data_IF_559092536267
#
_entry.id   IF_559092536267
#
_cell.length_a   1.000
_cell.length_b   1.000
_cell.length_c   1.000
_cell.angle_alpha   90.00
_cell.angle_beta   90.00
_cell.angle_gamma   90.00
#
_symmetry.space_group_name_H-M   'P 1'
#
loop_
_entity.id
_entity.type
_entity.pdbx_description
1 polymer ?
#
# COMPACT_ATOMS: atom_id res chain seq x y z
N UNK A 1 -39.43 7.83 23.86
CA UNK A 1 -39.63 7.20 24.65
C UNK A 1 -38.34 5.81 25.55
N UNK A 2 -37.59 5.17 24.31
CA UNK A 2 -36.47 4.54 24.17
C UNK A 2 -35.39 5.13 25.13
N UNK A 3 -34.84 5.99 24.58
CA UNK A 3 -33.85 7.18 25.55
C UNK A 3 -33.96 7.54 26.74
N UNK A 4 -35.32 7.62 26.91
CA UNK A 4 -35.29 7.93 28.46
C UNK A 4 -35.90 6.38 29.00
N UNK A 5 -35.79 5.71 28.59
CA UNK A 5 -36.21 4.33 29.33
C UNK A 5 -34.50 3.60 29.49
N UNK A 6 -33.45 4.25 28.63
CA UNK A 6 -32.07 4.07 28.90
C UNK A 6 -31.83 4.84 29.71
N UNK A 7 -31.63 5.74 30.01
CA UNK A 7 -30.96 6.88 30.68
C UNK A 7 -31.68 6.41 32.05
N UNK A 8 -32.92 6.25 32.69
CA UNK A 8 -33.33 5.74 33.86
C UNK A 8 -33.22 3.98 33.87
N UNK A 9 -32.84 3.56 33.19
CA UNK A 9 -31.99 2.09 33.33
C UNK A 9 -30.94 2.21 34.20
N UNK A 10 -30.04 2.96 33.42
CA UNK A 10 -28.69 3.55 33.78
C UNK A 10 -28.71 4.16 35.04
N UNK A 11 -29.05 5.00 34.92
CA UNK A 11 -29.07 5.79 36.76
C UNK A 11 -29.25 5.03 37.54
N UNK A 12 -30.86 4.06 37.43
CA UNK A 12 -31.72 3.36 38.79
C UNK A 12 -31.29 1.72 38.61
N UNK A 13 -30.61 1.12 37.63
CA UNK A 13 -31.00 -0.37 38.03
C UNK A 13 -28.95 -0.52 37.55
N UNK A 14 -28.44 0.26 36.95
CA UNK A 14 -26.92 -0.07 36.98
C UNK A 14 -26.42 -0.14 38.33
N UNK A 15 -25.96 -1.31 38.56
CA UNK A 15 -24.80 -1.68 39.84
C UNK A 15 -23.52 -1.05 39.72
N UNK A 16 -22.56 0.06 39.90
CA UNK A 16 -21.43 -0.09 39.95
C UNK A 16 -20.94 -0.47 41.00
N UNK A 17 -19.70 -1.35 40.94
CA UNK A 17 -18.89 -2.36 41.97
C UNK A 17 -17.46 -1.54 41.92
N UNK A 18 -16.87 -0.59 42.74
CA UNK A 18 -15.79 0.08 42.63
C UNK A 18 -15.06 -1.04 43.07
N UNK A 19 -13.31 -0.92 42.27
CA UNK A 19 -12.64 -1.60 42.51
C UNK A 19 -11.12 -1.18 42.81
N UNK A 20 -10.51 -0.94 43.70
CA UNK A 20 -9.72 -0.57 44.06
C UNK A 20 -8.72 -1.38 44.38
N UNK A 21 -7.00 -0.73 43.72
CA UNK A 21 -5.76 -1.39 43.28
C UNK A 21 -4.78 -0.41 44.07
N UNK A 22 -3.78 -1.37 44.86
CA UNK A 22 -2.63 -0.41 45.54
C UNK A 22 -1.68 -0.22 44.73
N UNK A 23 -1.25 -0.88 43.85
CA UNK A 23 -0.58 -0.26 42.50
C UNK A 23 -0.78 -0.16 41.31
N UNK A 24 -0.92 0.68 40.10
CA UNK A 24 -1.10 0.59 38.97
C UNK A 24 -1.06 -0.99 37.79
N UNK A 25 -0.42 -1.47 38.14
CA UNK A 25 -0.19 -2.80 37.57
C UNK A 25 -0.59 -3.75 38.37
N UNK A 26 -1.43 -3.88 39.16
CA UNK A 26 -1.96 -4.51 40.49
C UNK A 26 -3.39 -4.38 39.47
N UNK A 27 -3.84 -2.79 38.97
CA UNK A 27 -5.29 -2.12 38.95
C UNK A 27 -5.53 -3.19 37.01
N UNK A 28 -4.07 -2.88 35.82
CA UNK A 28 -4.23 -3.54 34.90
C UNK A 28 -4.18 -5.28 34.66
N UNK A 29 -3.58 -5.26 35.81
CA UNK A 29 -3.56 -7.13 36.10
C UNK A 29 -5.74 -7.37 35.90
N UNK A 30 -6.04 -6.85 37.24
CA UNK A 30 -7.12 -7.09 37.55
C UNK A 30 -8.45 -6.53 36.34
N UNK A 31 -7.84 -5.18 35.81
CA UNK A 31 -8.76 -4.94 34.64
C UNK A 31 -8.41 -5.86 33.59
N UNK A 32 -7.20 -6.27 33.39
CA UNK A 32 -6.95 -7.53 31.99
C UNK A 32 -7.79 -8.71 32.20
N UNK A 33 -7.86 -8.96 33.53
CA UNK A 33 -8.58 -10.40 33.85
C UNK A 33 -9.94 -10.12 34.09
N UNK A 34 -10.71 -9.01 34.29
CA UNK A 34 -11.89 -8.66 33.96
C UNK A 34 -12.37 -8.26 33.00
N UNK A 35 -11.61 -8.45 31.91
CA UNK A 35 -11.97 -7.89 30.39
C UNK A 35 -11.66 -9.25 29.83
N UNK A 36 -10.63 -10.63 30.15
CA UNK A 36 -10.97 -11.40 29.80
C UNK A 36 -12.48 -12.12 29.73
N UNK A 37 -13.30 -11.66 30.05
CA UNK A 37 -14.72 -12.14 29.82
C UNK A 37 -15.11 -11.25 28.88
N UNK A 38 -15.13 -10.07 28.54
CA UNK A 38 -15.22 -8.99 27.86
C UNK A 38 -14.77 -9.06 26.67
N UNK A 39 -14.19 -7.19 25.97
CA UNK A 39 -13.54 -7.28 25.09
C UNK A 39 -12.47 -6.40 25.76
N UNK A 40 -11.23 -7.96 25.38
CA UNK A 40 -9.77 -7.72 25.64
C UNK A 40 -9.14 -6.23 25.54
N UNK A 41 -8.47 -5.72 26.52
CA UNK A 41 -7.38 -4.67 26.23
C UNK A 41 -6.85 -4.42 25.02
N UNK A 42 -6.57 -3.70 24.25
CA UNK A 42 -6.31 -3.63 22.75
C UNK A 42 -4.55 -3.75 23.15
N UNK A 43 -3.95 -3.84 22.15
CA UNK A 43 -2.21 -3.58 22.43
C UNK A 43 -1.83 -2.31 22.68
N UNK A 44 -3.21 -1.10 21.82
CA UNK A 44 -2.30 0.38 21.82
C UNK A 44 -2.83 0.56 23.46
N UNK A 45 -3.75 -0.06 24.07
CA UNK A 45 -3.84 0.63 25.47
C UNK A 45 -2.77 -0.09 26.69
N UNK A 46 -2.67 -1.25 26.35
CA UNK A 46 -1.18 -1.44 27.20
C UNK A 46 0.18 -0.88 26.47
N UNK A 47 0.59 -0.77 25.45
CA UNK A 47 1.42 0.20 25.33
C UNK A 47 1.18 1.79 25.51
N UNK A 48 0.03 2.45 25.55
CA UNK A 48 0.17 3.58 26.52
C UNK A 48 0.32 3.49 27.89
N UNK A 49 -0.54 2.75 28.51
CA UNK A 49 -0.06 2.37 30.04
C UNK A 49 1.44 2.00 30.45
N UNK A 50 2.20 1.26 29.27
CA UNK A 50 3.63 1.26 29.71
C UNK A 50 4.63 2.12 29.20
N UNK A 51 3.79 3.14 28.37
CA UNK A 51 4.75 4.28 28.17
C UNK A 51 4.46 5.43 28.93
N UNK A 52 3.49 5.89 29.51
CA UNK A 52 2.72 6.37 30.86
C UNK A 52 3.32 6.40 32.07
N UNK A 53 3.86 5.21 32.24
CA UNK A 53 4.24 4.19 33.37
C UNK A 53 5.42 4.81 33.62
N UNK A 54 6.51 5.04 32.29
CA UNK A 54 8.32 4.94 32.22
C UNK A 54 8.52 6.77 32.32
N UNK A 55 7.29 7.14 31.61
CA UNK A 55 7.60 8.54 32.25
C UNK A 55 7.36 9.55 33.48
N UNK A 56 7.89 10.64 33.75
CA UNK A 56 8.03 11.11 35.13
C UNK A 56 7.50 12.36 34.67
N UNK A 57 7.02 13.14 35.96
CA UNK A 57 6.79 14.63 36.01
C UNK A 57 5.59 15.38 35.00
N UNK A 58 6.03 16.09 34.39
CA UNK A 58 5.39 16.97 33.05
C UNK A 58 5.61 16.35 31.96
N UNK A 59 6.21 15.03 31.73
CA UNK A 59 6.28 14.58 30.29
C UNK A 59 4.92 13.64 30.23
N UNK A 60 4.32 13.21 31.08
CA UNK A 60 2.98 12.35 31.47
C UNK A 60 1.91 13.39 31.21
N UNK A 61 2.00 14.29 31.50
CA UNK A 61 0.80 15.27 30.79
C UNK A 61 1.12 15.86 29.76
N UNK A 62 1.96 15.95 29.11
CA UNK A 62 2.36 16.10 27.64
C UNK A 62 2.07 14.82 26.57
N UNK A 63 2.48 13.68 27.26
CA UNK A 63 2.21 12.43 26.71
C UNK A 63 0.54 11.77 26.62
N UNK A 64 -0.42 12.52 27.15
CA UNK A 64 -1.58 11.88 27.63
C UNK A 64 -2.33 13.00 26.40
N UNK A 65 -1.72 14.05 26.34
CA UNK A 65 -2.41 15.31 25.05
C UNK A 65 -1.62 14.67 23.60
N UNK A 66 -0.75 14.44 23.50
CA UNK A 66 0.47 13.67 22.45
C UNK A 66 -0.42 12.25 21.86
N UNK A 67 -0.83 11.75 22.95
CA UNK A 67 -1.17 10.23 22.56
C UNK A 67 -3.03 10.32 21.88
N UNK A 68 -3.69 11.12 22.70
CA UNK A 68 -4.97 11.67 22.36
C UNK A 68 -5.34 12.47 20.97
N UNK A 69 -4.69 13.30 20.57
CA UNK A 69 -4.10 13.63 19.51
C UNK A 69 -3.65 13.02 18.37
N UNK A 70 -2.59 11.28 18.66
CA UNK A 70 -2.34 10.84 17.14
C UNK A 70 -3.85 9.61 17.35
N UNK A 71 -4.64 9.87 18.50
CA UNK A 71 -5.69 8.70 18.20
C UNK A 71 -7.08 9.73 17.37
N UNK A 72 -6.91 10.74 17.21
CA UNK A 72 -7.79 11.33 16.60
C UNK A 72 -7.11 11.92 14.87
N UNK A 73 -5.91 12.02 14.94
CA UNK A 73 -5.61 12.08 13.40
C UNK A 73 -5.47 10.76 13.17
N UNK A 74 -5.20 9.42 13.52
CA UNK A 74 -5.04 8.20 13.13
C UNK A 74 -6.09 7.84 12.64
N UNK A 75 -7.28 8.00 13.38
CA UNK A 75 -8.97 8.03 12.87
C UNK A 75 -9.49 8.64 11.71
N UNK A 76 -8.79 9.71 11.90
CA UNK A 76 -9.03 10.68 10.39
C UNK A 76 -8.29 10.74 9.23
N UNK A 77 -7.12 9.88 9.34
CA UNK A 77 -6.65 9.40 8.11
C UNK A 77 -7.10 7.79 7.98
N UNK A 78 -7.90 6.98 8.79
CA UNK A 78 -8.79 5.68 8.43
C UNK A 78 -7.56 5.00 9.04
N UNK A 79 -6.78 5.37 9.79
CA UNK A 79 -6.20 4.10 10.68
C UNK A 79 -6.16 4.33 11.98
N UNK A 80 -5.67 3.27 12.58
CA UNK A 80 -5.67 2.82 13.88
C UNK A 80 -4.30 3.04 14.63
N UNK A 81 -4.11 3.50 16.34
CA UNK A 81 -2.95 3.53 17.05
C UNK A 81 -1.90 1.73 16.84
N UNK A 82 -3.47 0.69 16.67
CA UNK A 82 -3.00 -0.76 16.91
C UNK A 82 -2.04 -1.16 15.58
N UNK A 83 -2.43 -0.26 14.56
CA UNK A 83 -2.20 -0.75 13.06
C UNK A 83 -0.59 -0.06 13.03
N UNK A 84 -0.60 1.52 13.43
CA UNK A 84 0.70 1.97 13.59
C UNK A 84 1.38 0.97 14.12
N UNK A 85 1.46 0.77 15.57
CA UNK A 85 2.21 -0.11 16.09
C UNK A 85 3.32 -1.37 15.51
N UNK A 86 1.68 -2.13 14.49
CA UNK A 86 1.99 -2.80 13.72
C UNK A 86 2.99 -2.54 12.29
N UNK A 87 2.87 -1.23 11.74
CA UNK A 87 3.36 -0.94 10.90
C UNK A 87 4.77 -0.01 11.46
N UNK A 88 5.32 0.22 12.72
CA UNK A 88 6.35 0.68 13.15
C UNK A 88 7.20 -0.78 13.67
N UNK A 89 6.67 -1.63 13.93
CA UNK A 89 7.09 -3.01 14.08
C UNK A 89 7.94 -3.35 13.23
N UNK A 90 7.52 -3.10 12.08
CA UNK A 90 8.44 -3.45 10.81
C UNK A 90 9.49 -2.47 10.27
N UNK A 91 9.58 -1.12 10.73
CA UNK A 91 10.65 -0.49 10.41
C UNK A 91 11.33 -0.98 11.93
N UNK A 92 10.96 -1.10 12.92
CA UNK A 92 12.46 -1.86 13.98
C UNK A 92 12.78 -2.59 13.61
N UNK A 93 12.27 -3.84 13.32
CA UNK A 93 12.73 -5.12 12.67
C UNK A 93 13.68 -4.67 10.94
N UNK A 94 13.39 -3.65 10.47
CA UNK A 94 13.79 -3.06 9.54
C UNK A 94 15.54 -2.97 10.16
N UNK A 95 15.62 -1.66 10.86
CA UNK A 95 16.96 -1.57 12.15
C UNK A 95 17.70 -2.56 12.27
N UNK A 96 17.16 -3.26 12.99
CA UNK A 96 17.39 -4.89 13.60
C UNK A 96 18.27 -5.27 12.54
N UNK A 97 17.76 -5.21 11.48
CA UNK A 97 18.10 -6.55 10.63
C UNK A 97 17.27 -7.65 10.09
N UNK A 98 16.18 -7.43 11.14
CA UNK A 98 15.25 -8.96 11.41
C UNK A 98 14.83 -9.43 10.11
N UNK A 99 15.39 -10.10 8.91
CA UNK A 99 15.10 -10.30 7.79
C UNK A 99 13.57 -11.79 7.86
N UNK A 100 13.34 -12.63 9.32
CA UNK A 100 12.99 -13.75 9.14
C UNK A 100 11.16 -13.67 8.88
N UNK A 101 11.04 -14.70 8.23
CA UNK A 101 9.72 -14.93 7.54
C UNK A 101 8.67 -14.70 8.32
N UNK A 102 8.96 -15.57 10.06
CA UNK A 102 7.85 -15.38 10.76
C UNK A 102 7.80 -13.95 11.04
N UNK A 103 6.49 -13.44 11.22
CA UNK A 103 6.05 -11.98 12.14
C UNK A 103 5.42 -12.63 13.50
N UNK A 104 6.49 -12.34 14.46
CA UNK A 104 5.79 -11.80 15.89
C UNK A 104 4.48 -11.24 15.84
N UNK A 105 3.68 -11.64 17.05
CA UNK A 105 2.44 -11.06 17.34
C UNK A 105 2.92 -9.70 17.43
N UNK A 106 2.57 -8.40 17.59
CA UNK A 106 2.87 -7.02 18.35
C UNK A 106 2.86 -7.05 19.51
N UNK A 107 2.21 -7.30 20.21
CA UNK A 107 2.19 -7.91 21.79
C UNK A 107 3.42 -8.17 22.50
N UNK A 108 3.59 -9.54 21.64
CA UNK A 108 4.83 -10.33 22.26
C UNK A 108 6.16 -9.59 21.42
N UNK A 109 6.22 -9.11 20.08
CA UNK A 109 7.67 -8.53 19.86
C UNK A 109 7.93 -6.62 20.96
N UNK A 110 6.68 -6.27 21.41
CA UNK A 110 7.00 -4.86 22.34
C UNK A 110 7.16 -5.47 24.14
N UNK A 111 6.32 -6.49 24.14
CA UNK A 111 6.61 -6.79 25.66
C UNK A 111 8.44 -7.44 25.86
N UNK A 112 9.10 -7.86 24.47
CA UNK A 112 10.12 -8.75 24.50
C UNK A 112 11.50 -7.65 25.04
N UNK A 113 12.42 -7.39 25.70
CA UNK A 113 13.22 -6.49 27.03
C UNK A 113 12.38 -5.50 27.34
N UNK A 114 11.84 -6.01 28.51
CA UNK A 114 10.56 -5.21 29.38
C UNK A 114 9.95 -4.32 28.79
N UNK A 115 9.40 -4.05 27.58
CA UNK A 115 8.94 -3.15 26.64
C UNK A 115 10.04 -2.11 25.99
N UNK A 116 11.01 -2.10 26.26
CA UNK A 116 12.37 -1.10 25.82
C UNK A 116 12.62 -0.24 24.30
N UNK A 117 11.63 -0.97 23.50
CA UNK A 117 11.13 -0.50 22.15
C UNK A 117 9.84 0.70 21.91
N UNK A 118 9.38 0.61 23.79
CA UNK A 118 8.48 1.58 23.58
C UNK A 118 8.60 2.50 24.01
N UNK A 119 9.95 2.94 25.10
CA UNK A 119 10.58 3.92 25.34
C UNK A 119 12.06 4.96 24.33
N UNK A 120 11.65 4.71 23.57
CA UNK A 120 12.36 5.75 22.54
C UNK A 120 11.88 6.88 22.15
N UNK A 121 12.22 7.56 22.26
CA UNK A 121 11.86 9.05 22.08
C UNK A 121 11.40 9.41 20.54
N UNK A 122 11.76 8.92 19.77
CA UNK A 122 11.82 9.62 18.53
C UNK A 122 10.15 8.29 18.31
N UNK A 123 9.69 7.54 18.98
CA UNK A 123 8.30 6.51 18.96
C UNK A 123 6.95 7.57 18.52
N UNK A 124 6.61 8.05 19.12
CA UNK A 124 5.11 8.96 19.04
C UNK A 124 5.93 10.18 17.49
N UNK A 125 7.19 10.71 17.46
CA UNK A 125 6.63 11.61 16.31
C UNK A 125 6.96 10.70 14.78
N UNK A 126 7.85 9.38 14.77
CA UNK A 126 7.73 8.24 13.83
C UNK A 126 6.36 7.68 13.60
N UNK A 127 5.44 8.07 14.75
CA UNK A 127 3.84 7.33 14.50
C UNK A 127 2.97 8.46 13.64
N UNK A 128 3.11 10.03 14.12
CA UNK A 128 2.65 11.15 13.45
C UNK A 128 3.14 11.54 12.26
N UNK A 129 4.42 10.87 11.78
CA UNK A 129 5.16 10.67 10.66
C UNK A 129 4.20 9.71 9.88
N UNK A 130 3.96 8.67 10.43
CA UNK A 130 2.95 7.54 9.56
C UNK A 130 1.82 8.14 9.30
N UNK A 131 1.29 8.35 10.09
CA UNK A 131 -0.33 9.42 9.44
C UNK A 131 -0.13 10.21 8.53
N UNK A 132 0.74 11.33 8.23
CA UNK A 132 1.11 12.25 7.03
C UNK A 132 1.21 11.31 6.14
N UNK A 133 1.63 10.19 5.95
CA UNK A 133 1.84 9.33 4.63
C UNK A 133 0.19 9.04 4.72
N UNK A 134 -0.24 8.59 5.10
CA UNK A 134 -1.70 7.96 5.45
C UNK A 134 -2.86 8.84 4.96
N UNK A 135 -2.53 9.92 5.18
CA UNK A 135 -3.76 11.20 5.49
C UNK A 135 -3.28 11.09 3.14
N UNK A 136 -2.48 11.05 2.93
CA UNK A 136 -2.78 11.42 1.51
C UNK A 136 -2.88 10.24 0.88
N UNK A 137 -2.41 9.05 1.39
CA UNK A 137 -2.95 7.71 0.47
C UNK A 137 -4.52 7.44 0.99
N UNK A 138 -5.02 7.47 1.69
CA UNK A 138 -6.58 7.70 2.11
C UNK A 138 -7.09 8.44 1.71
N UNK A 139 -7.18 9.51 1.71
CA UNK A 139 -7.70 10.41 1.85
C UNK A 139 -7.67 11.73 0.37
N UNK A 140 -6.05 11.67 0.03
CA UNK A 140 -6.14 12.28 -1.17
C UNK A 140 -5.55 13.82 -0.89
N UNK A 141 -5.12 13.94 0.39
CA UNK A 141 -5.03 15.24 1.26
C UNK A 141 -3.53 15.80 0.16
N UNK A 142 -3.42 16.72 0.57
CA UNK A 142 -1.74 17.71 0.29
C UNK A 142 -1.46 18.07 1.11
N UNK A 143 0.24 17.29 1.78
CA UNK A 143 0.77 18.20 2.97
C UNK A 143 0.80 19.40 2.68
N UNK A 144 0.88 20.57 3.76
CA UNK A 144 1.78 21.49 3.81
C UNK A 144 3.38 21.46 3.66
N UNK A 145 4.29 21.76 2.88
CA UNK A 145 5.72 21.92 2.75
C UNK A 145 6.21 20.59 2.31
N UNK A 146 5.13 19.93 1.64
CA UNK A 146 5.45 18.19 1.59
C UNK A 146 5.14 18.39 -0.19
N UNK A 147 6.15 18.54 -1.09
CA UNK A 147 5.62 18.68 -2.59
C UNK A 147 5.18 17.44 -3.35
N UNK A 148 5.78 16.54 -2.31
CA UNK A 148 5.38 15.09 -3.22
C UNK A 148 3.94 14.58 -2.95
N UNK A 149 3.28 14.99 -2.02
CA UNK A 149 1.58 14.95 -1.69
C UNK A 149 1.03 15.26 -2.83
N UNK A 150 0.82 16.68 -3.32
CA UNK A 150 0.59 17.49 -4.36
C UNK A 150 0.88 16.59 -5.98
N UNK A 151 1.90 15.60 -6.30
CA UNK A 151 2.62 14.94 -7.50
C UNK A 151 1.77 14.31 -7.92
N UNK A 152 1.13 14.19 -8.88
CA UNK A 152 -0.14 13.17 -9.28
C UNK A 152 0.37 12.01 -9.84
N UNK A 153 1.57 11.88 -10.36
CA UNK A 153 2.59 10.37 -10.30
C UNK A 153 2.82 9.79 -9.43
N UNK A 154 3.05 10.32 -8.18
CA UNK A 154 3.37 9.84 -6.94
C UNK A 154 1.82 9.12 -6.52
N UNK A 155 0.56 9.81 -6.32
CA UNK A 155 -0.50 9.81 -6.19
C UNK A 155 -0.96 8.98 -6.76
N UNK A 156 -0.81 8.87 -7.96
CA UNK A 156 -1.05 7.73 -9.23
C UNK A 156 -0.36 6.05 -8.55
N UNK A 157 0.92 6.08 -8.45
CA UNK A 157 1.77 4.99 -8.41
C UNK A 157 1.34 4.43 -6.56
N UNK A 158 0.95 5.38 -5.83
CA UNK A 158 0.41 4.65 -4.20
C UNK A 158 -0.77 4.49 -4.36
N UNK A 159 -1.75 4.97 -5.47
CA UNK A 159 -2.90 4.35 -5.66
C UNK A 159 -3.09 2.96 -6.26
N UNK A 160 -1.97 2.97 -7.30
CA UNK A 160 -1.96 1.35 -7.78
C UNK A 160 -1.92 0.38 -6.77
N UNK A 161 -0.51 0.66 -6.01
CA UNK A 161 -0.39 -0.41 -5.15
C UNK A 161 -1.57 -0.57 -4.04
N UNK A 162 -2.34 0.58 -4.10
CA UNK A 162 -3.63 0.00 -2.80
C UNK A 162 -4.55 -1.04 -3.08
N UNK A 163 -3.96 -1.52 -4.67
CA UNK A 163 -4.99 -2.74 -5.51
C UNK A 163 -4.02 -3.64 -5.12
N UNK A 164 -2.89 -3.86 -4.61
CA UNK A 164 -1.77 -5.17 -4.52
C UNK A 164 -2.99 -5.99 -3.30
N UNK A 165 -2.62 -7.53 -3.43
CA UNK A 165 -3.57 -8.21 -2.87
C UNK A 165 -3.55 -8.25 -1.11
N UNK A 166 -2.17 -7.31 -0.80
CA UNK A 166 -2.26 -7.99 0.37
C UNK A 166 -1.17 -6.74 0.89
N UNK A 167 -0.64 -6.11 1.92
CA UNK A 167 -0.41 -5.45 2.76
C UNK A 167 1.16 -5.24 2.80
N UNK A 168 1.45 -5.96 2.13
CA UNK A 168 3.54 -6.07 2.34
C UNK A 168 3.88 -4.90 1.22
N UNK A 169 3.40 -4.37 0.31
CA UNK A 169 4.12 -2.73 -0.19
C UNK A 169 3.71 -1.69 1.02
N UNK A 170 2.68 -2.18 2.14
CA UNK A 170 3.28 -0.97 2.95
C UNK A 170 4.37 -0.87 3.88
N UNK A 171 4.48 -1.75 4.23
CA UNK A 171 5.81 -1.60 4.88
C UNK A 171 7.45 -1.30 4.21
N UNK A 172 7.45 -1.68 3.20
CA UNK A 172 8.83 -0.26 2.39
C UNK A 172 8.35 0.84 2.15
N UNK A 173 7.20 1.15 1.89
CA UNK A 173 6.70 2.96 1.37
C UNK A 173 6.90 3.21 3.03
N UNK A 174 6.24 2.97 3.97
CA UNK A 174 6.73 3.60 5.26
C UNK A 174 7.62 3.80 6.01
N UNK A 175 8.72 2.73 5.88
CA UNK A 175 10.38 2.41 6.13
C UNK A 175 10.74 3.94 5.26
N UNK A 176 11.09 3.63 3.89
CA UNK A 176 11.52 5.14 3.30
C UNK A 176 10.47 6.59 3.14
N UNK A 177 9.52 6.47 3.71
CA UNK A 177 9.51 7.90 4.17
C UNK A 177 9.61 8.76 5.39
N UNK A 178 9.45 7.34 6.42
CA UNK A 178 10.23 7.77 7.72
C UNK A 178 11.60 7.98 7.57
N UNK A 179 12.38 7.43 6.67
CA UNK A 179 14.08 7.64 6.70
C UNK A 179 14.11 8.66 6.43
N UNK A 180 13.62 9.38 4.53
CA UNK A 180 14.19 10.08 3.63
C UNK A 180 13.41 11.04 3.24
N UNK A 181 11.89 11.41 4.05
CA UNK A 181 11.15 12.17 3.40
C UNK A 181 11.91 14.05 4.08
N UNK A 182 12.94 14.04 4.92
CA UNK A 182 13.44 15.40 4.59
C UNK A 182 14.96 15.68 4.16
N UNK A 183 14.91 14.74 2.75
CA UNK A 183 16.07 14.51 1.92
C UNK A 183 15.85 15.76 0.96
N UNK A 184 16.71 16.69 0.26
CA UNK A 184 16.31 17.43 -0.51
C UNK A 184 15.99 17.46 -1.83
N UNK A 185 16.41 15.61 -2.50
CA UNK A 185 15.21 15.25 -3.27
C UNK A 185 14.68 14.38 -3.41
N UNK A 186 13.69 14.13 -1.87
CA UNK A 186 12.77 13.10 -1.81
C UNK A 186 11.86 12.92 -2.85
N UNK A 187 10.84 14.31 -3.22
CA UNK A 187 9.92 13.59 -3.95
C UNK A 187 10.75 12.99 -5.38
N UNK A 188 11.64 12.84 -6.08
CA UNK A 188 12.37 12.31 -7.08
C UNK A 188 12.60 10.79 -7.01
N UNK A 189 13.37 10.64 -6.00
CA UNK A 189 13.71 9.54 -4.76
C UNK A 189 12.60 8.45 -5.16
N UNK A 190 11.55 9.57 -4.32
CA UNK A 190 10.14 8.59 -3.78
C UNK A 190 9.66 7.86 -4.86
N UNK A 191 9.36 8.76 -6.41
CA UNK A 191 8.65 8.94 -7.14
C UNK A 191 9.51 7.52 -7.86
N UNK A 192 10.70 7.33 -7.80
CA UNK A 192 11.13 6.18 -8.49
C UNK A 192 11.29 4.78 -7.64
N UNK A 193 11.62 5.39 -6.31
CA UNK A 193 11.16 3.80 -5.59
C UNK A 193 9.75 3.20 -5.80
N UNK A 194 8.96 4.33 -5.66
CA UNK A 194 8.14 3.59 -5.61
C UNK A 194 7.66 2.88 -7.17
N UNK A 195 8.03 3.90 -8.17
CA UNK A 195 7.27 3.06 -9.45
C UNK A 195 8.10 1.57 -9.59
N UNK A 196 9.93 1.15 -8.84
CA UNK A 196 10.47 0.21 -8.85
C UNK A 196 9.59 -0.72 -7.55
N UNK A 197 9.43 -0.61 -6.75
CA UNK A 197 8.58 -1.46 -5.94
C UNK A 197 7.47 -1.95 -6.58
N UNK A 198 6.60 -1.25 -7.32
CA UNK A 198 5.27 -1.40 -7.86
C UNK A 198 5.76 -2.31 -9.08
N UNK A 199 6.48 -2.15 -9.69
CA UNK A 199 7.14 -3.07 -10.61
C UNK A 199 7.43 -4.30 -10.27
N UNK A 200 8.27 -4.05 -9.26
CA UNK A 200 8.41 -5.38 -8.78
C UNK A 200 7.33 -6.92 -7.73
N UNK A 201 7.07 -5.77 -7.36
CA UNK A 201 5.59 -6.24 -6.51
C UNK A 201 4.69 -7.08 -7.81
N UNK A 202 4.40 -5.90 -9.13
CA UNK A 202 3.36 -6.33 -10.15
C UNK A 202 3.89 -7.85 -10.37
N UNK A 203 5.15 -7.79 -11.20
CA UNK A 203 5.69 -8.73 -11.91
C UNK A 203 5.82 -10.01 -11.29
N UNK A 204 5.80 -9.99 -9.81
CA UNK A 204 5.73 -11.24 -9.05
C UNK A 204 4.45 -11.63 -8.76
N UNK A 205 3.64 -11.15 -8.78
CA UNK A 205 2.44 -11.72 -8.59
C UNK A 205 1.74 -12.24 -9.25
N UNK A 206 1.75 -11.33 -11.20
CA UNK A 206 1.38 -11.85 -11.84
C UNK A 206 2.25 -13.35 -12.18
N UNK A 207 3.34 -13.94 -11.87
CA UNK A 207 3.74 -15.20 -12.10
C UNK A 207 3.67 -15.75 -10.87
N UNK A 208 3.34 -15.36 -9.54
CA UNK A 208 3.21 -16.17 -8.53
C UNK A 208 1.90 -15.77 -7.85
N UNK A 209 0.92 -16.46 -8.15
CA UNK A 209 -0.31 -15.08 -7.46
C UNK A 209 -0.28 -15.55 -5.92
N UNK A 210 0.24 -15.84 -5.17
CA UNK A 210 0.06 -16.30 -3.79
C UNK A 210 0.72 -14.72 -2.41
N UNK A 211 -0.57 -14.92 -1.92
CA UNK A 211 0.24 -13.79 -1.06
C UNK A 211 1.66 -13.45 -0.53
N UNK A 212 2.43 -14.74 -0.05
CA UNK A 212 3.27 -14.62 0.64
C UNK A 212 4.32 -14.95 -0.11
N UNK A 213 4.32 -15.08 -1.28
CA UNK A 213 5.81 -15.03 -2.39
C UNK A 213 6.62 -13.98 -2.05
N UNK A 214 6.50 -13.02 -2.10
CA UNK A 214 7.11 -11.21 -2.10
C UNK A 214 7.22 -11.05 -0.16
N UNK A 215 6.99 -11.96 0.61
CA UNK A 215 7.48 -11.91 2.16
C UNK A 215 8.69 -11.49 2.16
N UNK A 216 9.79 -12.82 1.83
CA UNK A 216 11.07 -12.56 1.83
C UNK A 216 11.65 -11.52 1.44
N UNK A 217 11.50 -11.08 -0.17
CA UNK A 217 11.72 -9.96 -1.10
C UNK A 217 11.61 -8.45 -0.24
N UNK A 218 10.69 -8.25 0.23
CA UNK A 218 10.06 -7.24 1.06
C UNK A 218 10.82 -7.45 2.64
N UNK A 219 11.01 -8.24 3.13
CA UNK A 219 11.68 -7.78 4.31
C UNK A 219 13.23 -7.79 4.14
N UNK A 220 14.11 -8.33 3.29
CA UNK A 220 15.35 -7.98 3.10
C UNK A 220 15.42 -6.27 2.35
N UNK A 221 14.43 -6.37 1.44
CA UNK A 221 14.39 -4.48 1.06
C UNK A 221 13.99 -3.80 2.46
N UNK A 222 13.04 -3.88 3.43
CA UNK A 222 12.94 -2.97 4.25
C UNK A 222 14.41 -2.92 5.10
N UNK A 223 15.19 -4.06 5.07
CA UNK A 223 16.79 -3.64 5.89
C UNK A 223 17.45 -3.34 5.32
N UNK A 224 17.15 -3.05 3.44
CA UNK A 224 17.98 -2.33 2.60
C UNK A 224 17.98 -0.81 2.64
N UNK A 225 16.39 -0.73 2.92
CA UNK A 225 16.32 1.06 2.68
C UNK A 225 16.59 1.85 3.88
N UNK A 226 17.06 1.25 5.23
CA UNK A 226 17.52 1.79 6.29
C UNK A 226 18.50 2.26 6.12
N UNK A 227 19.37 1.39 4.91
CA UNK A 227 20.73 1.46 5.01
C UNK A 227 20.82 2.69 3.58
N UNK A 228 20.04 2.41 2.86
CA UNK A 228 20.50 3.39 1.62
C UNK A 228 19.29 4.05 0.99
N UNK A 229 18.62 5.34 0.83
CA UNK A 229 17.78 6.06 0.17
C UNK A 229 17.56 5.34 -1.54
N UNK A 230 18.23 4.59 -2.03
CA UNK A 230 18.54 3.67 -3.18
C UNK A 230 18.65 2.27 -3.06
N UNK A 231 17.84 1.63 -2.64
CA UNK A 231 18.07 0.31 -2.18
C UNK A 231 17.97 -0.80 -3.13
N UNK A 232 18.86 -1.59 -3.02
CA UNK A 232 19.14 -2.61 -3.52
C UNK A 232 17.71 -3.80 -3.67
N UNK A 233 16.61 -3.76 -4.60
CA UNK A 233 15.32 -4.81 -4.87
C UNK A 233 16.66 -6.29 -5.17
N UNK A 234 16.14 -7.31 -4.42
CA UNK A 234 16.91 -8.64 -4.39
C UNK A 234 15.28 -9.70 -4.95
N UNK A 235 14.70 -9.25 -5.48
CA UNK A 235 13.55 -9.81 -6.41
C UNK A 235 14.50 -10.82 -7.81
N UNK A 236 13.89 -12.46 -7.87
CA UNK A 236 14.32 -12.50 -8.60
C UNK A 236 14.12 -12.32 -10.32
N UNK A 237 14.97 -12.34 -10.99
CA UNK A 237 14.51 -12.60 -12.52
C UNK A 237 13.35 -13.31 -13.02
N UNK A 238 12.64 -12.69 -13.63
CA UNK A 238 11.80 -13.71 -14.62
C UNK A 238 11.84 -14.07 -16.14
N UNK A 239 11.51 -14.72 -16.06
CA UNK A 239 10.85 -15.26 -17.72
C UNK A 239 10.11 -13.50 -18.38
N UNK A 240 10.30 -13.65 -19.31
CA UNK A 240 9.41 -12.57 -20.14
C UNK A 240 8.29 -13.04 -21.01
N UNK A 241 8.32 -14.26 -21.42
CA UNK A 241 6.97 -14.81 -21.86
C UNK A 241 6.38 -15.46 -20.38
N UNK A 242 6.44 -15.93 -19.83
CA UNK A 242 5.51 -16.08 -18.66
C UNK A 242 4.83 -14.94 -18.11
N UNK A 243 5.71 -13.87 -18.03
CA UNK A 243 5.32 -12.51 -17.36
C UNK A 243 4.05 -11.76 -18.53
N UNK A 244 4.31 -12.29 -19.88
CA UNK A 244 3.43 -11.85 -21.44
C UNK A 244 2.18 -12.43 -20.99
N UNK A 245 2.14 -13.82 -20.92
CA UNK A 245 1.40 -14.61 -21.10
C UNK A 245 0.16 -14.23 -19.60
N UNK A 246 0.90 -14.21 -18.77
CA UNK A 246 0.55 -13.51 -17.14
C UNK A 246 -0.49 -12.55 -17.06
N UNK A 247 0.07 -11.38 -17.72
CA UNK A 247 -0.72 -10.37 -18.16
C UNK A 247 -1.75 -10.22 -19.05
N UNK A 248 -1.38 -11.11 -20.01
CA UNK A 248 -3.22 -11.44 -20.85
C UNK A 248 -3.92 -12.47 -20.77
N UNK A 249 -3.87 -13.01 -19.43
CA UNK A 249 -4.82 -14.01 -18.70
C UNK A 249 -4.30 -13.93 -17.10
N UNK A 250 -4.48 -12.80 -16.80
CA UNK A 250 -4.65 -12.58 -15.66
C UNK A 250 -4.66 -13.00 -14.01
N UNK A 251 -4.83 -13.25 -12.81
CA UNK A 251 -5.14 -13.65 -12.23
C UNK A 251 -6.16 -12.50 -11.32
N UNK A 252 -7.66 -12.70 -11.49
CA UNK A 252 -8.33 -11.56 -10.99
C UNK A 252 -8.00 -10.85 -9.96
N UNK A 253 -6.87 -11.05 -9.15
CA UNK A 253 -6.48 -10.00 -7.79
C UNK A 253 -5.66 -8.94 -8.95
N UNK A 254 -4.98 -9.25 -9.37
CA UNK A 254 -4.10 -8.32 -10.18
C UNK A 254 -4.63 -7.29 -11.34
N UNK A 255 -5.43 -7.65 -12.01
CA UNK A 255 -6.46 -6.80 -12.78
C UNK A 255 -6.76 -5.49 -12.36
N UNK A 256 -6.74 -5.34 -11.29
CA UNK A 256 -7.59 -3.44 -11.10
C UNK A 256 -5.64 -2.85 -11.02
N UNK A 257 -4.71 -3.85 -10.86
CA UNK A 257 -3.57 -2.78 -10.37
C UNK A 257 -3.21 -2.60 -12.15
N UNK A 258 -3.69 -3.81 -12.58
CA UNK A 258 -2.93 -3.71 -14.76
C UNK A 258 -3.47 -2.62 -15.36
N UNK A 259 -4.90 -2.78 -14.70
CA UNK A 259 -5.84 -1.60 -15.14
C UNK A 259 -5.79 -0.13 -15.42
N UNK A 260 -5.28 -0.03 -13.61
CA UNK A 260 -5.27 1.75 -13.27
C UNK A 260 -4.04 1.97 -13.99
N UNK A 261 -2.67 1.13 -14.03
CA UNK A 261 -1.42 1.37 -14.54
C UNK A 261 -2.01 2.08 -15.71
N UNK A 262 -2.57 1.09 -16.53
CA UNK A 262 -2.63 1.58 -17.89
C UNK A 262 -3.59 2.62 -17.88
N UNK A 263 -4.59 3.40 -17.29
CA UNK A 263 -5.04 4.30 -17.14
C UNK A 263 -4.20 5.52 -16.88
N UNK A 264 -3.40 5.57 -15.77
CA UNK A 264 -2.61 6.48 -15.53
C UNK A 264 -1.55 6.92 -16.36
N UNK A 265 -1.46 6.09 -17.80
CA UNK A 265 -0.58 6.04 -18.37
C UNK A 265 -0.94 7.03 -19.64
N UNK A 266 -2.13 7.27 -19.51
CA UNK A 266 -3.46 8.01 -20.48
C UNK A 266 -3.63 9.36 -19.58
N UNK A 267 -3.75 9.69 -18.69
CA UNK A 267 -4.60 10.38 -18.29
C UNK A 267 -3.59 11.20 -16.39
N UNK A 268 -3.78 12.29 -16.45
CA UNK A 268 -3.12 12.72 -15.36
C UNK A 268 -4.10 13.42 -13.92
N UNK A 269 -5.35 12.66 -13.46
CA UNK A 269 -6.39 12.18 -12.49
C UNK A 269 -6.21 11.03 -12.02
N UNK A 270 -6.66 11.05 -10.99
CA UNK A 270 -6.73 9.85 -10.44
C UNK A 270 -8.05 8.86 -11.01
N UNK A 271 -8.14 7.85 -10.77
CA UNK A 271 -9.57 7.15 -11.16
C UNK A 271 -10.68 7.47 -10.45
N UNK A 272 -11.79 7.64 -10.19
CA UNK A 272 -13.50 8.06 -9.73
C UNK A 272 -12.91 7.15 -8.23
N UNK A 273 -13.39 7.63 -7.29
CA UNK A 273 -13.10 6.29 -6.27
C UNK A 273 -14.20 4.74 -6.45
N UNK A 274 -15.17 5.41 -7.19
CA UNK A 274 -16.42 4.33 -7.22
C UNK A 274 -16.18 3.75 -8.89
N UNK A 275 -15.17 3.14 -9.28
CA UNK A 275 -15.19 2.65 -10.22
C UNK A 275 -14.94 0.74 -10.44
N UNK A 276 -15.51 -0.03 -11.13
CA UNK A 276 -15.18 -1.38 -11.20
C UNK A 276 -14.75 -1.94 -12.50
N UNK A 277 -14.78 -3.03 -12.53
CA UNK A 277 -14.13 -3.88 -13.36
C UNK A 277 -15.21 -4.30 -14.77
N UNK A 278 -15.18 -3.59 -15.97
CA UNK A 278 -16.42 -3.88 -16.94
C UNK A 278 -15.17 -4.82 -17.86
N UNK A 279 -16.89 -5.87 -18.39
CA UNK A 279 -16.52 -6.39 -19.19
C UNK A 279 -16.92 -5.98 -20.56
N UNK A 280 -16.03 -5.61 -21.83
CA UNK A 280 -16.42 -5.25 -22.84
C UNK A 280 -17.03 -6.39 -23.93
N UNK A 281 -16.99 -7.37 -23.67
CA UNK A 281 -17.54 -8.82 -23.94
C UNK A 281 -18.22 -9.09 -23.14
N UNK A 282 -19.74 -9.02 -23.13
CA UNK A 282 -20.78 -9.08 -21.78
C UNK A 282 -20.46 -10.58 -21.38
N UNK A 283 -20.30 -10.84 -19.92
CA UNK A 283 -20.42 -12.42 -19.29
C UNK A 283 -21.27 -13.36 -18.91
N UNK A 284 -22.55 -12.47 -19.89
CA UNK A 284 -23.88 -13.26 -20.19
C UNK A 284 -24.11 -13.08 -21.87
N UNK A 285 -23.81 -13.84 -22.25
CA UNK A 285 -23.73 -14.03 -24.01
C UNK A 285 -25.18 -14.80 -24.23
N UNK A 286 -25.73 -14.60 -25.90
CA UNK A 286 -26.58 -15.34 -26.28
C UNK A 286 -25.87 -16.69 -27.10
N UNK A 287 -26.11 -17.72 -27.06
CA UNK A 287 -25.44 -18.77 -27.87
C UNK A 287 -25.27 -18.63 -28.99
N UNK A 288 -26.26 -18.18 -29.69
CA UNK A 288 -26.27 -17.92 -31.31
C UNK A 288 -25.60 -16.86 -31.68
N UNK A 289 -24.49 -16.15 -30.92
CA UNK A 289 -23.57 -14.87 -31.12
C UNK A 289 -22.34 -15.80 -31.66
N UNK A 290 -22.03 -16.63 -31.31
CA UNK A 290 -21.00 -17.52 -32.06
C UNK A 290 -20.89 -19.25 -31.98
N UNK A 291 -21.65 -19.30 -33.38
CA UNK A 291 -21.60 -20.70 -33.97
C UNK A 291 -20.61 -21.80 -33.85
N UNK A 292 -19.89 -20.88 -33.84
CA UNK A 292 -18.31 -21.92 -34.45
C UNK A 292 -17.55 -21.99 -32.93
N UNK A 293 -17.57 -21.56 -31.54
CA UNK A 293 -16.95 -21.26 -30.94
C UNK A 293 -17.53 -22.36 -29.63
N UNK A 294 -17.02 -23.02 -28.92
CA UNK A 294 -17.09 -23.28 -26.99
C UNK A 294 -17.26 -22.72 -26.45
N UNK A 295 -18.63 -22.89 -25.27
CA UNK A 295 -18.04 -22.36 -24.55
C UNK A 295 -17.13 -21.95 -23.65
N UNK A 296 -17.05 -23.02 -23.06
CA UNK A 296 -15.40 -23.01 -22.57
C UNK A 296 -14.96 -22.20 -23.20
N UNK A 297 -14.32 -22.18 -24.35
CA UNK A 297 -13.35 -21.06 -24.90
C UNK A 297 -13.65 -19.31 -25.10
N UNK A 298 -14.97 -19.44 -24.68
CA UNK A 298 -15.53 -18.12 -24.82
C UNK A 298 -15.67 -17.45 -23.46
N UNK A 299 -15.72 -18.68 -22.45
CA UNK A 299 -15.35 -18.13 -20.70
C UNK A 299 -14.08 -17.63 -20.41
N UNK A 300 -13.42 -18.66 -21.01
CA UNK A 300 -12.16 -18.53 -20.66
C UNK A 300 -11.69 -17.26 -21.35
N UNK A 301 -12.14 -16.54 -22.40
CA UNK A 301 -11.51 -15.65 -23.47
C UNK A 301 -11.95 -14.28 -22.89
N UNK A 302 -13.57 -14.43 -22.14
CA UNK A 302 -14.09 -12.96 -21.67
C UNK A 302 -12.90 -12.43 -20.24
N UNK A 303 -12.18 -13.21 -19.95
CA UNK A 303 -11.36 -13.48 -19.00
C UNK A 303 -10.28 -12.64 -19.03
N UNK A 304 -9.48 -12.62 -20.25
CA UNK A 304 -8.74 -11.78 -20.52
C UNK A 304 -8.67 -10.29 -20.32
N UNK A 305 -7.51 -9.50 -20.12
CA UNK A 305 -6.97 -8.40 -19.64
C UNK A 305 -7.74 -7.45 -21.14
N UNK A 306 -8.03 -7.94 -22.66
CA UNK A 306 -8.15 -7.05 -23.28
C UNK A 306 -9.39 -6.89 -23.33
N UNK A 307 -10.73 -7.89 -22.63
CA UNK A 307 -11.92 -7.62 -22.24
C UNK A 307 -11.78 -6.88 -21.38
N UNK A 308 -11.17 -6.45 -20.42
CA UNK A 308 -11.34 -5.63 -19.35
C UNK A 308 -11.51 -3.58 -19.20
N UNK A 309 -11.96 -3.25 -18.65
CA UNK A 309 -11.44 -1.57 -18.62
C UNK A 309 -12.30 -1.46 -17.46
N UNK A 310 -11.14 -0.15 -16.90
CA UNK A 310 -11.80 0.39 -15.38
C UNK A 310 -13.32 1.36 -15.64
N UNK A 311 -14.64 1.31 -15.44
CA UNK A 311 -15.49 2.07 -15.90
C UNK A 311 -16.55 2.65 -14.32
N UNK A 312 -16.95 3.40 -14.27
CA UNK A 312 -17.37 4.04 -13.25
C UNK A 312 -18.39 3.58 -12.95
N UNK A 313 -18.72 3.18 -11.60
CA UNK A 313 -19.83 2.13 -11.03
C UNK A 313 -21.34 2.59 -11.62
N UNK A 314 -21.65 3.82 -11.88
CA UNK A 314 -22.66 4.33 -12.01
C UNK A 314 -23.29 4.08 -13.49
N UNK A 315 -22.00 4.34 -14.43
CA UNK A 315 -21.99 4.63 -15.89
C UNK A 315 -21.98 2.05 -16.13
N UNK A 316 -21.39 1.81 -15.52
CA UNK A 316 -20.97 0.21 -15.90
C UNK A 316 -22.92 -0.02 -15.04
N UNK A 317 -23.28 0.01 -14.53
CA UNK A 317 -24.84 0.03 -14.16
C UNK A 317 -25.95 0.14 -15.13
N UNK A 318 -25.88 0.95 -15.68
CA UNK A 318 -26.42 1.41 -17.04
C UNK A 318 -26.03 0.50 -18.23
N UNK A 319 -24.88 0.20 -18.51
CA UNK A 319 -24.63 -0.46 -19.48
C UNK A 319 -24.86 -1.59 -19.45
N UNK A 320 -24.95 -2.31 -18.65
CA UNK A 320 -25.40 -3.47 -18.15
C UNK A 320 -24.92 -4.70 -18.69
N UNK A 321 -25.46 -5.98 -18.93
CA UNK A 321 -24.93 -6.94 -19.58
C UNK A 321 -25.04 -6.90 -21.37
N UNK A 322 -25.26 -5.82 -21.78
CA UNK A 322 -25.52 -5.42 -23.24
C UNK A 322 -24.28 -5.54 -23.82
N UNK A 323 -24.15 -5.80 -25.13
CA UNK A 323 -22.95 -5.94 -26.44
C UNK A 323 -22.58 -4.65 -26.65
N UNK A 324 -20.84 -4.77 -27.43
CA UNK A 324 -20.48 -3.53 -27.35
C UNK A 324 -21.13 -2.19 -27.88
N UNK A 325 -22.07 -2.71 -28.62
CA UNK A 325 -22.44 -1.17 -29.66
C UNK A 325 -23.50 -0.27 -28.91
N UNK A 326 -24.51 -1.05 -28.08
CA UNK A 326 -25.11 -0.85 -26.89
C UNK A 326 -24.42 -0.16 -25.70
N UNK A 327 -23.34 -0.98 -25.60
CA UNK A 327 -22.25 0.26 -24.43
C UNK A 327 -21.75 1.21 -24.50
N UNK A 328 -21.46 1.67 -25.98
CA UNK A 328 -20.22 2.98 -26.69
C UNK A 328 -20.81 3.97 -26.06
N UNK A 329 -22.10 4.44 -25.76
CA UNK A 329 -22.92 5.83 -25.52
C UNK A 329 -22.07 5.94 -24.14
N UNK A 330 -22.01 5.13 -22.86
CA UNK A 330 -21.98 5.51 -21.91
C UNK A 330 -20.70 5.13 -21.56
N UNK A 331 -19.64 4.76 -22.36
CA UNK A 331 -17.88 4.66 -22.61
C UNK A 331 -17.69 5.88 -22.90
N UNK A 332 -18.36 6.28 -23.73
CA UNK A 332 -18.23 7.90 -24.64
C UNK A 332 -18.37 9.16 -23.07
N UNK A 333 -19.48 8.61 -22.08
CA UNK A 333 -19.50 9.40 -21.09
C UNK A 333 -18.40 9.29 -20.21
N UNK A 334 -17.25 8.54 -20.00
CA UNK A 334 -16.62 8.05 -18.93
C UNK A 334 -15.55 9.21 -18.49
N UNK A 335 -15.26 9.34 -17.67
CA UNK A 335 -14.16 10.54 -17.38
C UNK A 335 -12.82 9.50 -16.98
N UNK A 336 -12.65 8.04 -17.46
CA UNK A 336 -11.35 7.67 -17.53
C UNK A 336 -11.06 7.41 -18.96
N UNK A 337 -9.97 8.02 -19.42
CA UNK A 337 -10.09 8.24 -20.75
C UNK A 337 -9.61 6.84 -21.55
N UNK A 338 -9.32 6.15 -21.05
CA UNK A 338 -9.00 4.77 -22.11
C UNK A 338 -10.45 4.03 -21.89
N UNK A 339 -11.59 4.07 -21.27
CA UNK A 339 -12.29 3.67 -21.18
C UNK A 339 -13.29 4.46 -22.52
N UNK A 340 -13.24 6.08 -22.13
CA UNK A 340 -13.69 6.85 -23.09
C UNK A 340 -13.48 7.08 -24.18
N UNK A 341 -11.99 7.06 -24.78
CA UNK A 341 -11.46 6.45 -26.07
C UNK A 341 -12.12 5.33 -26.96
N UNK A 342 -12.44 4.30 -25.81
CA UNK A 342 -13.18 2.71 -26.38
C UNK A 342 -14.62 3.51 -26.77
N UNK A 343 -15.31 4.01 -26.07
CA UNK A 343 -16.88 5.01 -26.54
C UNK A 343 -16.81 5.31 -28.13
N UNK A 344 -15.48 6.33 -27.87
CA UNK A 344 -15.65 7.15 -29.16
C UNK A 344 -14.69 6.31 -30.32
N UNK A 345 -14.01 5.29 -30.34
CA UNK A 345 -13.83 4.45 -31.00
C UNK A 345 -14.43 4.22 -32.16
N UNK A 346 -13.97 4.04 -33.79
CA UNK A 346 -14.98 3.58 -35.00
C UNK A 346 -15.29 1.78 -34.76
N UNK A 347 -14.77 1.30 -33.62
CA UNK A 347 -15.17 -0.48 -33.86
C UNK A 347 -16.62 -0.28 -33.98
N UNK A 348 -17.30 -1.08 -34.46
CA UNK A 348 -18.81 -1.17 -34.34
C UNK A 348 -18.80 -2.73 -33.59
N UNK A 349 -18.37 -3.49 -33.60
CA UNK A 349 -18.18 -4.73 -33.12
C UNK A 349 -17.25 -5.61 -32.06
N UNK A 350 -17.33 -6.53 -31.21
CA UNK A 350 -16.33 -6.57 -30.03
C UNK A 350 -16.55 -7.99 -30.41
N UNK A 351 -15.70 -8.80 -30.41
CA UNK A 351 -15.67 -10.45 -30.59
C UNK A 351 -14.32 -10.96 -29.63
N UNK A 352 -14.16 -12.24 -29.70
CA UNK A 352 -12.98 -12.97 -29.38
C UNK A 352 -11.52 -12.32 -29.98
N UNK A 353 -11.27 -12.25 -31.67
CA UNK A 353 -10.28 -11.54 -31.88
C UNK A 353 -10.29 -10.39 -31.28
N UNK A 354 -10.96 -9.64 -31.48
CA UNK A 354 -10.78 -8.17 -30.07
C UNK A 354 -10.02 -8.32 -29.63
N UNK A 355 -10.48 -9.07 -28.74
CA UNK A 355 -9.95 -9.82 -27.23
C UNK A 355 -8.30 -9.75 -27.69
N UNK A 356 -8.06 -10.74 -28.13
CA UNK A 356 -6.76 -11.07 -28.59
C UNK A 356 -5.80 -10.14 -28.88
N UNK A 357 -6.78 -9.05 -30.01
CA UNK A 357 -5.54 -8.46 -30.44
C UNK A 357 -5.34 -7.07 -29.39
N UNK A 358 -6.20 -6.96 -28.93
CA UNK A 358 -5.97 -5.53 -27.38
C UNK A 358 -5.41 -6.42 -26.24
N UNK A 359 -5.40 -8.06 -25.66
CA UNK A 359 -4.56 -8.94 -25.03
C UNK A 359 -3.02 -8.44 -25.27
N UNK A 360 -2.18 -8.48 -26.54
CA UNK A 360 -0.89 -7.73 -26.34
C UNK A 360 -0.75 -7.03 -27.12
N UNK A 361 -1.42 -5.72 -27.57
CA UNK A 361 -1.31 -4.45 -27.39
C UNK A 361 -1.30 -3.95 -25.60
N UNK A 362 -1.94 -4.07 -24.72
CA UNK A 362 -1.85 -4.12 -23.00
C UNK A 362 -0.63 -4.88 -22.82
N UNK A 363 -0.38 -5.80 -22.98
CA UNK A 363 0.96 -6.23 -22.48
C UNK A 363 2.37 -5.90 -23.11
N UNK A 364 2.07 -5.31 -24.05
CA UNK A 364 3.57 -4.69 -24.94
C UNK A 364 3.89 -3.30 -24.23
N UNK A 365 2.34 -2.75 -23.40
CA UNK A 365 2.18 -1.54 -23.31
C UNK A 365 2.49 -1.71 -21.63
N UNK A 366 2.13 -2.90 -20.89
CA UNK A 366 2.41 -2.84 -19.14
C UNK A 366 4.33 -3.05 -19.31
N UNK A 367 4.70 -4.08 -20.47
CA UNK A 367 6.03 -4.41 -20.31
C UNK A 367 6.73 -3.42 -20.51
N UNK A 368 6.81 -2.55 -21.89
CA UNK A 368 7.21 -1.21 -21.97
C UNK A 368 7.62 -0.38 -20.68
N UNK A 369 6.41 -0.40 -19.88
CA UNK A 369 6.20 1.05 -18.58
C UNK A 369 6.98 0.09 -17.36
N UNK A 370 6.84 -1.51 -17.37
CA UNK A 370 7.78 -2.18 -16.58
C UNK A 370 9.23 -2.28 -16.55
N UNK A 371 9.65 -2.07 -17.86
CA UNK A 371 11.19 -1.74 -18.45
C UNK A 371 11.72 -0.41 -18.21
N UNK A 372 11.00 0.66 -18.71
CA UNK A 372 10.97 1.81 -18.61
C UNK A 372 11.07 1.83 -17.19
N UNK A 373 10.55 1.47 -15.74
CA UNK A 373 10.66 2.10 -14.57
C UNK A 373 12.11 1.48 -13.74
N UNK A 374 12.08 0.28 -14.28
CA UNK A 374 13.49 -0.61 -14.08
C UNK A 374 14.80 0.22 -14.43
N UNK A 375 14.93 0.45 -15.65
CA UNK A 375 16.05 1.13 -16.39
C UNK A 375 16.03 2.65 -15.29
N UNK A 376 15.08 3.31 -15.35
CA UNK A 376 15.20 4.86 -14.70
C UNK A 376 15.67 4.65 -13.10
N UNK A 377 15.43 3.37 -12.80
CA UNK A 377 16.04 3.40 -11.34
C UNK A 377 17.04 2.79 -11.43
N UNK A 378 17.84 1.87 -12.34
CA UNK A 378 19.27 1.73 -12.52
C UNK A 378 20.02 2.49 -12.80
N UNK A 379 19.72 3.66 -13.64
CA UNK A 379 20.47 4.85 -14.39
C UNK A 379 21.07 5.35 -12.92
N UNK A 380 19.82 5.63 -11.45
CA UNK A 380 20.67 6.09 -10.29
C UNK A 380 21.34 5.71 -9.52
N UNK A 381 21.21 3.73 -10.17
CA UNK A 381 22.20 2.76 -8.92
C UNK A 381 23.53 3.35 -9.44
N UNK A 382 23.74 3.25 -10.95
CA UNK A 382 25.07 3.47 -11.71
C UNK A 382 25.62 4.86 -11.22
N UNK A 383 24.58 5.96 -11.62
CA UNK A 383 25.55 7.14 -11.11
C UNK A 383 26.14 7.36 -9.88
N UNK A 384 25.42 6.70 -8.93
CA UNK A 384 25.93 6.46 -7.48
C UNK A 384 27.53 5.30 -6.93
N UNK A 385 27.26 4.50 -7.74
CA UNK A 385 28.41 3.70 -8.03
C UNK A 385 29.74 4.00 -9.28
N UNK A 386 29.38 5.17 -9.81
CA UNK A 386 30.70 6.03 -10.39
C UNK A 386 31.28 6.72 -9.92
N UNK A 387 30.02 8.17 -8.32
CA UNK A 387 30.40 9.19 -7.76
C UNK A 387 31.25 7.91 -6.32
N UNK A 388 30.68 7.09 -6.10
CA UNK A 388 31.77 6.64 -4.64
C UNK A 388 33.07 6.62 -5.16
N UNK A 389 33.72 7.33 -4.17
CA UNK A 389 35.28 7.12 -4.24
C UNK A 389 35.88 6.03 -4.24
N UNK A 390 37.31 5.71 -5.55
CA UNK A 390 37.52 4.34 -5.63
C UNK A 390 38.57 3.94 -4.37
N UNK A 391 38.70 2.64 -4.62
CA UNK A 391 39.94 2.01 -3.46
C UNK A 391 41.31 2.76 -2.77
N UNK A 392 41.68 3.68 -4.27
CA UNK A 392 42.62 4.16 -4.72
C UNK A 392 42.30 5.68 -2.96
N UNK A 393 41.32 6.03 -3.87
CA UNK A 393 40.46 7.36 -3.00
C UNK A 393 40.28 7.15 -1.85
N UNK A 394 39.48 6.26 -1.65
CA UNK A 394 39.41 5.74 0.41
C UNK A 394 41.05 5.86 1.11
N UNK A 395 41.84 4.87 0.06
CA UNK A 395 42.97 5.12 0.77
C UNK A 395 43.98 6.25 0.77
N UNK A 396 44.06 7.10 0.01
CA UNK A 396 44.24 8.78 0.05
C UNK A 396 43.40 9.70 1.05
N UNK A 397 41.71 9.25 1.04
CA UNK A 397 41.40 9.69 2.15
C UNK A 397 41.99 9.49 3.72
N UNK A 398 41.85 7.93 3.76
CA UNK A 398 42.85 7.69 5.15
C UNK A 398 44.05 8.24 5.26
N UNK A 399 44.82 8.08 4.67
CA UNK A 399 46.42 8.53 4.39
C UNK A 399 46.37 10.06 4.74
N UNK A 400 45.19 10.95 4.42
CA UNK A 400 44.77 12.38 4.72
C UNK A 400 44.26 12.70 6.22
N UNK A 401 43.49 11.65 6.61
CA UNK A 401 43.21 11.86 8.01
C UNK A 401 44.22 10.98 8.78
N UNK A 402 45.03 10.28 8.31
CA UNK A 402 46.23 10.03 9.38
C UNK A 402 47.30 11.17 9.71
N UNK A 403 47.19 11.72 8.66
CA UNK A 403 48.08 12.87 8.77
C UNK A 403 47.66 14.40 9.18
N UNK A 404 46.72 14.13 9.72
CA UNK A 404 45.62 15.08 10.29
C UNK A 404 45.69 16.43 9.18
N UNK A 405 45.64 16.26 8.18
CA UNK A 405 45.13 17.22 6.76
C UNK A 405 43.88 17.52 6.53
N UNK A 406 42.80 16.65 6.92
CA UNK A 406 41.44 16.77 6.57
C UNK A 406 40.78 15.81 8.15
#
# INVERSE_FOLDING_TARGET
LMIYQFIYSLLNQAILLPITADTQDTALTIFSTLNDRGLPLSDADIFKAKIYNHLEGKDKEIFIERWKELDEQATAANESIQQLFYYYMFYLRALEKDTKSTTPGVRKYYSSNKFARLYQSELLDNLFVMIELWKVINKGEVLEDESWSSNIKIKQTLDTLTSYPNEFWKYPVIIYYICYRKDKNFEDKFARFLNKLLAELMTKYILIPTINAVKGDILKLNSAIVVSDIPKFDFKELDQAQLEAGIQNPHRNVVRMLLKTLAYKHQDSLLPSKWEIEHIFPQKWQTNYFIDESDNKIREKIEHIGNKLPFEKKLNIIAGNGYFAKKKKEYAASKIEITKVMGLSEIQEWNLESISKRDIRISDSIIAILKKWNKEYSVITKEIVSNKPSDEDLARIAEFKEKGWI
#
